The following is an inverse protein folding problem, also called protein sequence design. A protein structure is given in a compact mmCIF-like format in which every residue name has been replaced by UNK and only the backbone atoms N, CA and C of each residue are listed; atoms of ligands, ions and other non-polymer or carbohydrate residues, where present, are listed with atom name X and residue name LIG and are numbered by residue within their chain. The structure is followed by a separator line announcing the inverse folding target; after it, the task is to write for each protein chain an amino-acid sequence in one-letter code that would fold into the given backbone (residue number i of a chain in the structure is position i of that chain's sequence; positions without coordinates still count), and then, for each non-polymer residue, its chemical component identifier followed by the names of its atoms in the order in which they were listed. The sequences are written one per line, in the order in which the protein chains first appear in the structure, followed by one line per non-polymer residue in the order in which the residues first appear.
data_IF_491862636632
#
_entry.id   IF_491862636632
#
_cell.length_a   1.000
_cell.length_b   1.000
_cell.length_c   1.000
_cell.angle_alpha   90.00
_cell.angle_beta   90.00
_cell.angle_gamma   90.00
#
_symmetry.space_group_name_H-M   'P 1'
#
loop_
_entity.id
_entity.type
_entity.pdbx_description
1 polymer ?
#
# COMPACT_ATOMS: atom_id res chain seq x y z
N UNK A 1 1.60 -3.44 4.66
CA UNK A 1 1.80 -2.54 3.61
C UNK A 1 0.65 -2.90 2.37
N UNK A 2 0.35 -3.94 2.41
CA UNK A 2 -0.46 -5.10 0.97
C UNK A 2 -1.57 -5.96 1.72
N UNK A 3 -2.59 -5.03 1.91
CA UNK A 3 -3.65 -5.15 2.86
C UNK A 3 -4.77 -5.50 2.00
N UNK A 4 -6.01 -6.09 1.80
CA UNK A 4 -7.20 -6.31 1.21
C UNK A 4 -8.34 -5.93 2.78
N UNK A 5 -9.47 -4.97 2.17
CA UNK A 5 -10.67 -4.87 3.60
C UNK A 5 -11.57 -5.78 2.56
N UNK A 6 -12.93 -5.74 3.27
CA UNK A 6 -14.13 -6.19 3.03
C UNK A 6 -14.64 -5.37 1.66
N UNK A 7 -13.60 -4.58 1.27
CA UNK A 7 -13.95 -3.95 -0.08
C UNK A 7 -13.58 -4.58 -1.21
N UNK A 8 -12.67 -5.47 -1.03
CA UNK A 8 -11.81 -6.19 -1.82
C UNK A 8 -12.71 -7.61 -2.38
N UNK A 9 -14.12 -7.31 -2.65
CA UNK A 9 -14.99 -7.75 -2.61
C UNK A 9 -15.21 -9.96 -2.77
N UNK A 10 -14.33 -10.35 -3.28
CA UNK A 10 -14.17 -11.24 -3.83
C UNK A 10 -13.39 -12.30 -2.56
N UNK A 11 -12.57 -11.63 -2.16
CA UNK A 11 -11.44 -12.53 -0.78
C UNK A 11 -11.07 -11.69 0.02
N UNK A 12 -11.62 -10.33 0.11
CA UNK A 12 -11.28 -9.52 1.47
C UNK A 12 -12.49 -9.97 2.80
N UNK A 13 -11.74 -10.54 3.89
CA UNK A 13 -12.90 -10.21 4.91
C UNK A 13 -12.78 -9.35 5.85
N UNK A 14 -11.50 -8.77 6.25
CA UNK A 14 -11.17 -8.31 6.75
C UNK A 14 -11.79 -6.73 7.01
N UNK A 15 -12.94 -6.06 8.14
CA UNK A 15 -13.07 -5.04 8.34
C UNK A 15 -12.58 -4.06 9.07
N UNK A 16 -12.18 -3.07 8.32
CA UNK A 16 -11.41 -2.15 8.54
C UNK A 16 -11.28 -1.34 10.00
N UNK A 17 -12.66 -1.56 10.51
CA UNK A 17 -12.28 -1.11 12.09
C UNK A 17 -11.71 -1.80 12.83
N UNK A 18 -11.63 -3.63 12.54
CA UNK A 18 -10.87 -5.22 13.50
C UNK A 18 -9.19 -4.68 12.74
N UNK A 19 -9.17 -4.46 11.74
CA UNK A 19 -8.05 -4.26 10.99
C UNK A 19 -6.94 -3.42 11.74
N UNK A 20 -7.65 -2.15 11.81
CA UNK A 20 -6.94 -0.67 12.53
C UNK A 20 -6.75 -1.27 13.99
N UNK A 21 -7.90 -1.97 14.97
CA UNK A 21 -7.75 -2.13 16.00
C UNK A 21 -6.67 -3.26 16.46
N UNK A 22 -6.50 -4.34 15.27
CA UNK A 22 -5.44 -5.37 15.62
C UNK A 22 -4.11 -4.41 15.40
N UNK A 23 -4.17 -3.60 14.70
CA UNK A 23 -2.38 -3.34 13.64
C UNK A 23 -2.34 -2.11 14.87
N UNK A 24 -3.07 -1.04 15.88
CA UNK A 24 -2.89 -0.61 16.62
C UNK A 24 -2.14 -1.60 18.37
N UNK A 25 -3.67 -2.70 18.58
CA UNK A 25 -3.02 -3.54 19.52
C UNK A 25 -1.56 -4.13 19.01
N UNK A 26 -0.90 -5.12 18.06
CA UNK A 26 -0.18 -5.12 17.85
C UNK A 26 1.51 -4.22 17.62
N UNK A 27 1.30 -2.92 18.03
CA UNK A 27 2.18 -1.85 18.50
C UNK A 27 2.64 -1.27 17.05
N UNK A 28 2.09 -1.55 16.06
CA UNK A 28 2.34 -1.37 14.00
C UNK A 28 2.46 0.48 14.63
N UNK A 29 2.78 1.34 13.87
CA UNK A 29 2.76 2.83 13.79
C UNK A 29 1.85 3.35 12.39
N UNK A 30 1.26 2.02 12.13
CA UNK A 30 0.03 2.69 10.94
C UNK A 30 -0.25 1.14 9.56
N UNK A 31 -0.78 1.45 8.73
CA UNK A 31 -1.57 -0.04 8.06
C UNK A 31 -1.67 0.86 6.64
N UNK A 32 -1.61 -0.04 5.94
CA UNK A 32 -1.99 0.35 4.21
C UNK A 32 -3.34 -0.79 4.07
N UNK A 33 -4.13 0.36 3.16
CA UNK A 33 -5.17 -0.43 2.73
C UNK A 33 -5.06 -0.41 0.99
N UNK A 34 -5.01 -1.39 0.36
CA UNK A 34 -4.93 -1.45 -0.60
C UNK A 34 -5.57 -2.90 -1.58
N UNK A 35 -6.86 -2.73 -1.70
CA UNK A 35 -8.07 -3.19 -2.59
C UNK A 35 -7.79 -3.60 -4.05
N UNK A 36 -8.57 -4.41 -4.68
CA UNK A 36 -8.27 -5.02 -5.54
C UNK A 36 -9.14 -4.12 -6.28
N UNK A 37 -7.76 -3.08 -7.17
CA UNK A 37 -8.65 -2.12 -8.18
C UNK A 37 -9.13 -1.34 -8.07
N UNK A 38 -9.59 -1.39 -6.81
CA UNK A 38 -10.25 0.06 -5.98
C UNK A 38 -9.73 1.03 -4.80
N UNK A 39 -10.70 2.19 -4.85
CA UNK A 39 -10.37 2.64 -3.10
C UNK A 39 -11.20 3.12 -2.68
N UNK A 40 -12.63 1.96 -2.24
CA UNK A 40 -14.12 2.38 -1.90
C UNK A 40 -14.04 2.32 -0.60
N UNK A 41 -13.20 1.48 0.19
CA UNK A 41 -13.21 1.48 1.58
C UNK A 41 -11.92 2.80 2.12
N UNK A 42 -11.42 3.52 1.29
CA UNK A 42 -10.19 5.07 2.09
C UNK A 42 -11.23 5.98 2.87
N UNK A 43 -12.26 6.01 2.99
CA UNK A 43 -12.76 7.11 3.33
C UNK A 43 -13.22 6.51 5.24
N UNK A 44 -13.72 5.63 5.02
CA UNK A 44 -14.12 4.77 5.84
C UNK A 44 -12.70 4.26 6.85
N UNK A 45 -11.91 3.76 6.14
CA UNK A 45 -10.47 3.78 6.53
C UNK A 45 -10.13 5.00 7.32
N UNK A 46 -10.04 6.07 6.55
CA UNK A 46 -9.78 7.68 6.95
C UNK A 46 -10.48 8.03 8.07
N UNK A 47 -11.27 7.90 7.94
CA UNK A 47 -12.37 8.56 9.45
C UNK A 47 -12.19 7.41 10.73
N UNK A 48 -11.94 6.54 10.38
CA UNK A 48 -11.71 5.58 11.78
C UNK A 48 -10.35 5.87 11.97
N UNK A 49 -9.86 5.77 11.66
CA UNK A 49 -7.98 6.28 11.99
C UNK A 49 -7.75 7.53 12.71
N UNK A 50 -8.71 8.52 11.95
CA UNK A 50 -9.09 9.76 12.94
C UNK A 50 -9.50 9.60 13.91
N UNK A 51 -10.51 8.87 14.00
CA UNK A 51 -11.02 8.74 15.08
C UNK A 51 -10.58 8.04 16.80
N UNK A 52 -9.76 7.07 16.16
CA UNK A 52 -8.81 6.70 17.04
C UNK A 52 -7.52 7.51 17.50
N UNK A 53 -7.35 8.66 16.81
CA UNK A 53 -6.07 9.87 16.81
C UNK A 53 -6.73 10.53 16.96
N UNK A 54 -8.02 10.53 17.70
CA UNK A 54 -8.91 12.13 18.55
C UNK A 54 -8.41 12.80 19.51
N UNK A 55 -7.91 11.92 20.66
CA UNK A 55 -7.05 12.48 22.10
C UNK A 55 -5.97 13.46 21.11
N UNK A 56 -5.04 12.67 20.95
CA UNK A 56 -3.53 13.04 19.98
C UNK A 56 -3.84 14.14 19.28
N UNK A 57 -4.74 14.11 17.89
CA UNK A 57 -4.71 15.44 17.42
C UNK A 57 -5.58 16.35 18.11
N UNK A 58 -6.19 16.30 19.49
CA UNK A 58 -6.53 17.23 20.51
C UNK A 58 -5.31 17.87 20.77
N UNK A 59 -4.41 17.16 21.34
CA UNK A 59 -3.31 17.69 21.79
C UNK A 59 -2.32 18.40 20.70
N UNK A 60 -1.99 17.92 19.52
CA UNK A 60 -1.37 19.00 18.35
C UNK A 60 -1.96 20.25 18.28
N UNK A 61 -3.39 19.86 18.18
CA UNK A 61 -3.69 21.10 18.16
C UNK A 61 -3.71 22.24 18.96
N UNK A 62 -3.72 22.06 20.49
CA UNK A 62 -3.50 22.65 21.42
C UNK A 62 -2.03 23.45 21.30
N UNK A 63 -1.14 22.35 21.48
CA UNK A 63 0.53 22.80 20.73
C UNK A 63 0.63 23.83 19.96
N UNK A 64 0.00 23.37 18.77
CA UNK A 64 0.04 24.45 17.88
C UNK A 64 -0.85 25.67 17.82
N UNK A 65 -1.55 25.89 18.90
CA UNK A 65 -2.26 27.39 19.31
C UNK A 65 -1.56 27.70 20.17
N UNK A 66 -0.90 26.77 20.80
CA UNK A 66 -0.10 27.72 22.14
C UNK A 66 1.26 28.05 21.22
N UNK A 67 2.08 27.30 20.30
CA UNK A 67 2.98 28.03 19.83
C UNK A 67 2.98 29.61 18.69
N UNK A 68 1.39 29.32 18.22
CA UNK A 68 0.94 30.30 17.37
C UNK A 68 1.17 31.68 18.48
N UNK A 69 0.28 31.30 19.79
CA UNK A 69 0.42 31.98 20.33
C UNK A 69 1.71 33.20 20.93
N UNK A 70 2.37 32.70 21.57
CA UNK A 70 3.96 32.67 21.90
C UNK A 70 4.72 33.65 20.57
N UNK A 71 4.58 33.05 20.08
CA UNK A 71 5.53 33.27 18.57
C UNK A 71 4.63 35.19 18.04
N UNK A 72 3.82 35.27 18.21
CA UNK A 72 2.90 36.40 18.08
C UNK A 72 2.56 37.20 19.95
N UNK A 73 3.46 37.21 20.68
CA UNK A 73 3.13 37.58 22.01
C UNK A 73 2.10 37.80 22.65
N UNK A 74 1.05 37.11 22.44
CA UNK A 74 -0.28 37.06 22.83
C UNK A 74 -0.73 36.05 24.10
N UNK A 75 0.60 35.38 24.53
CA UNK A 75 0.41 34.28 25.62
C UNK A 75 1.53 35.01 26.24
N UNK A 76 0.93 35.78 27.72
CA UNK A 76 2.18 35.87 28.67
C UNK A 76 2.74 34.62 29.29
N UNK A 77 4.52 34.58 28.81
CA UNK A 77 5.34 33.47 29.23
C UNK A 77 6.40 34.72 30.00
N UNK A 78 7.11 34.10 30.89
CA UNK A 78 8.13 34.66 31.76
C UNK A 78 9.50 34.34 30.82
N UNK A 79 9.76 33.07 30.12
CA UNK A 79 10.51 33.01 28.78
C UNK A 79 10.02 32.08 27.87
N UNK A 80 9.51 33.41 27.07
CA UNK A 80 8.74 33.07 25.47
C UNK A 80 9.83 31.63 24.71
N UNK A 81 10.92 31.75 24.11
CA UNK A 81 11.62 31.50 23.27
C UNK A 81 11.97 29.66 24.58
N UNK A 82 12.29 29.70 25.56
CA UNK A 82 12.42 28.62 26.45
C UNK A 82 11.00 27.45 26.10
N UNK A 83 10.12 28.12 26.18
CA UNK A 83 8.69 27.84 26.26
C UNK A 83 8.53 26.95 24.77
N UNK A 84 8.59 27.94 23.78
CA UNK A 84 8.62 27.85 22.47
C UNK A 84 9.05 26.57 22.11
N UNK A 85 10.25 26.31 22.04
CA UNK A 85 11.22 25.10 22.49
C UNK A 85 10.66 23.78 22.70
N UNK A 86 10.25 23.46 24.41
CA UNK A 86 9.24 23.17 24.85
C UNK A 86 8.34 22.72 24.00
N UNK A 87 7.39 23.25 23.66
CA UNK A 87 6.03 23.35 22.42
C UNK A 87 6.73 22.50 21.33
N UNK A 88 7.36 22.78 20.66
CA UNK A 88 7.94 22.13 19.58
C UNK A 88 8.25 20.31 19.88
N UNK A 89 9.45 20.50 20.70
CA UNK A 89 9.45 19.09 21.16
C UNK A 89 8.18 18.28 21.41
N UNK A 90 7.30 19.11 22.13
CA UNK A 90 6.06 18.19 22.45
C UNK A 90 5.06 17.88 21.42
N UNK A 91 4.93 19.02 20.46
CA UNK A 91 4.56 18.87 18.99
C UNK A 91 5.21 17.63 18.13
N UNK A 92 6.58 17.46 18.09
CA UNK A 92 7.19 16.48 17.11
C UNK A 92 7.19 15.11 17.92
N UNK A 93 6.81 15.05 19.59
CA UNK A 93 6.79 13.93 19.97
C UNK A 93 5.31 13.58 19.67
N UNK A 94 4.26 14.04 19.81
CA UNK A 94 2.79 14.35 19.78
C UNK A 94 2.59 13.53 18.53
N UNK A 95 2.97 14.56 17.14
CA UNK A 95 3.10 13.60 16.08
C UNK A 95 3.66 12.27 15.69
N UNK A 96 4.74 11.81 16.19
CA UNK A 96 5.13 10.23 16.66
C UNK A 96 4.06 9.27 16.89
N UNK A 97 3.39 9.95 17.74
CA UNK A 97 2.32 8.91 18.47
C UNK A 97 1.16 8.52 18.03
N UNK A 98 0.95 9.55 16.37
CA UNK A 98 -0.06 8.84 15.50
C UNK A 98 0.10 7.70 14.51
N UNK A 99 -1.56 6.80 14.92
CA UNK A 99 -1.46 6.07 13.99
C UNK A 99 -1.60 6.42 12.40
N UNK A 100 -1.16 5.22 11.65
CA UNK A 100 -0.58 6.23 9.90
C UNK A 100 -1.60 5.68 9.34
N UNK A 101 -2.90 6.19 8.81
CA UNK A 101 -3.10 5.54 7.90
C UNK A 101 -2.40 5.78 6.06
N UNK A 102 -2.44 4.87 5.27
CA UNK A 102 -1.62 4.91 4.72
C UNK A 102 -2.33 4.23 3.29
N UNK A 103 -2.50 4.99 2.28
CA UNK A 103 -3.60 5.10 1.59
C UNK A 103 -2.99 4.40 -0.02
N UNK A 104 -3.71 3.45 -0.53
CA UNK A 104 -3.17 2.40 -1.52
C UNK A 104 -4.63 2.03 -2.48
N UNK A 105 -3.79 0.93 -3.75
CA UNK A 105 -4.80 0.29 -4.22
C UNK A 105 -4.11 -0.80 -5.01
N UNK A 106 -3.75 -2.14 -5.38
CA UNK A 106 -3.37 -3.34 -5.65
C UNK A 106 -4.25 -3.20 -7.23
N UNK A 107 -3.62 -2.52 -7.81
CA UNK A 107 -3.87 -2.09 -9.17
C UNK A 107 -3.24 -4.00 -10.26
N UNK A 108 -4.83 -3.58 -11.17
CA UNK A 108 -4.65 -4.69 -12.51
C UNK A 108 -3.39 -4.03 -13.25
N UNK A 109 -2.66 -4.58 -13.89
CA UNK A 109 -1.52 -3.51 -15.09
C UNK A 109 -1.82 -4.80 -15.94
N UNK A 110 -2.38 -3.90 -17.04
CA UNK A 110 -2.42 -4.51 -18.47
C UNK A 110 -1.26 -4.88 -19.11
N UNK A 111 -0.92 -6.44 -19.87
CA UNK A 111 0.00 -6.71 -20.37
C UNK A 111 0.21 -6.17 -21.86
N UNK A 112 -0.52 -5.38 -22.32
CA UNK A 112 -0.72 -4.86 -23.43
C UNK A 112 -1.14 -3.17 -23.01
N UNK A 113 -2.28 -2.52 -23.41
CA UNK A 113 -2.95 -1.27 -23.07
C UNK A 113 -4.12 -1.49 -22.88
N UNK A 114 -4.20 -0.39 -21.60
CA UNK A 114 -5.58 -0.69 -21.38
C UNK A 114 -6.59 -0.70 -22.09
N UNK A 115 -6.84 -0.75 -23.08
CA UNK A 115 -8.02 -0.36 -24.41
C UNK A 115 -7.87 -1.80 -25.05
N UNK A 116 -6.86 -2.63 -25.17
CA UNK A 116 -6.94 -3.99 -25.76
C UNK A 116 -7.87 -4.48 -24.50
N UNK A 117 -8.87 -5.54 -25.20
CA UNK A 117 -9.99 -6.38 -24.73
C UNK A 117 -9.99 -7.26 -25.24
N UNK A 118 -9.22 -8.39 -26.07
CA UNK A 118 -9.27 -9.54 -26.57
C UNK A 118 -9.08 -10.54 -25.93
N UNK A 119 -10.07 -11.34 -25.72
CA UNK A 119 -9.51 -12.99 -24.73
C UNK A 119 -8.94 -12.92 -23.76
N UNK A 120 -8.20 -13.79 -23.64
CA UNK A 120 -7.84 -14.49 -22.07
C UNK A 120 -6.41 -13.73 -21.85
N UNK A 121 -5.60 -13.07 -22.61
CA UNK A 121 -4.37 -12.16 -22.57
C UNK A 121 -5.33 -10.96 -22.02
N UNK A 122 -5.78 -10.54 -21.95
CA UNK A 122 -6.63 -8.91 -21.76
C UNK A 122 -7.84 -9.42 -20.48
N UNK A 123 -8.05 -10.13 -19.92
CA UNK A 123 -8.73 -10.08 -18.85
C UNK A 123 -8.52 -9.69 -17.66
N UNK A 124 -7.56 -9.88 -16.88
CA UNK A 124 -6.38 -9.68 -16.32
C UNK A 124 -5.24 -9.03 -16.58
N UNK A 125 -4.45 -8.35 -15.21
CA UNK A 125 -3.57 -7.62 -15.54
C UNK A 125 -2.78 -8.47 -14.69
N UNK A 126 -1.24 -7.88 -14.32
CA UNK A 126 -0.51 -7.91 -13.17
C UNK A 126 -0.63 -7.05 -11.86
N UNK A 127 -0.80 -7.74 -10.73
CA UNK A 127 -0.74 -6.73 -9.72
C UNK A 127 0.22 -6.04 -9.74
N UNK A 128 -0.18 -5.26 -8.42
CA UNK A 128 0.89 -4.26 -8.37
C UNK A 128 0.37 -3.29 -7.61
N UNK A 129 0.88 -3.23 -6.25
CA UNK A 129 0.92 -2.06 -4.91
C UNK A 129 1.57 -1.01 -5.48
N UNK A 130 -0.14 0.40 -5.38
CA UNK A 130 0.29 1.44 -5.19
C UNK A 130 0.17 2.48 -4.30
N UNK A 131 0.65 2.84 -3.82
CA UNK A 131 0.66 3.46 -2.62
C UNK A 131 0.67 5.21 -2.63
N UNK A 132 -0.09 6.04 -2.43
CA UNK A 132 0.01 7.35 -2.28
C UNK A 132 0.98 7.88 -1.12
N UNK A 133 2.27 8.56 -1.35
CA UNK A 133 3.39 9.08 -0.57
C UNK A 133 3.26 10.30 0.35
N UNK A 134 2.34 11.01 -1.17
CA UNK A 134 1.61 12.39 -0.49
C UNK A 134 0.34 12.80 -0.92
N UNK A 135 0.15 14.02 -0.85
CA UNK A 135 -1.57 14.69 -1.56
C UNK A 135 -1.19 14.74 -2.66
N UNK A 136 -0.56 14.92 -3.93
CA UNK A 136 -0.21 14.62 -5.27
C UNK A 136 -0.26 13.24 -5.69
N UNK A 137 0.95 12.71 -4.75
CA UNK A 137 0.10 10.75 -4.90
C UNK A 137 -1.00 10.10 -4.83
N UNK A 138 -1.70 10.90 -3.94
CA UNK A 138 -3.66 10.62 -3.84
C UNK A 138 -4.38 10.85 -4.70
N UNK A 139 -3.84 12.23 -5.45
CA UNK A 139 -4.98 12.60 -6.40
C UNK A 139 -4.09 11.62 -7.95
N UNK A 140 -3.17 11.79 -8.28
CA UNK A 140 -2.54 10.63 -8.91
C UNK A 140 -3.44 9.34 -8.62
N UNK A 141 -3.33 8.67 -7.72
CA UNK A 141 -3.63 7.26 -7.67
C UNK A 141 -5.45 7.46 -7.47
N UNK A 142 -6.16 8.35 -7.41
CA UNK A 142 -7.37 8.37 -7.87
C UNK A 142 -7.57 8.35 -9.78
N UNK A 143 -6.82 9.06 -10.47
CA UNK A 143 -7.09 9.02 -11.18
C UNK A 143 -6.87 8.29 -12.20
N UNK A 144 -5.82 7.38 -11.12
CA UNK A 144 -5.33 6.07 -11.97
C UNK A 144 -6.42 5.40 -11.90
N UNK A 145 -7.11 5.00 -10.50
CA UNK A 145 -7.77 4.04 -10.18
C UNK A 145 -9.39 4.22 -11.08
N UNK A 146 -9.94 5.41 -11.61
CA UNK A 146 -11.17 6.15 -11.82
C UNK A 146 -10.77 5.78 -13.62
N UNK A 147 -9.53 5.59 -13.89
CA UNK A 147 -9.45 5.28 -15.48
C UNK A 147 -9.20 4.04 -15.97
N UNK A 148 -8.99 2.99 -14.97
CA UNK A 148 -8.86 1.76 -15.06
C UNK A 148 -10.43 1.64 -14.81
N UNK A 149 -11.62 2.07 -14.28
CA UNK A 149 -12.66 1.37 -14.50
C UNK A 149 -13.47 1.91 -15.74
N UNK A 150 -12.91 3.19 -16.18
CA UNK A 150 -13.78 3.72 -16.82
C UNK A 150 -13.63 3.39 -18.47
N UNK A 151 -12.29 3.47 -18.31
CA UNK A 151 -11.41 3.17 -19.72
C UNK A 151 -10.87 1.56 -19.93
N UNK A 152 -10.38 1.39 -19.18
CA UNK A 152 -9.25 -0.20 -19.06
C UNK A 152 -10.33 -1.34 -18.37
N UNK A 153 -11.68 -1.30 -18.00
CA UNK A 153 -12.49 -2.05 -17.62
C UNK A 153 -12.59 -3.38 -18.38
N UNK A 154 -12.42 -4.47 -18.17
CA UNK A 154 -12.50 -6.12 -19.03
C UNK A 154 -12.09 -6.93 -18.19
N UNK A 155 -13.47 -7.45 -17.69
CA UNK A 155 -13.60 -8.70 -16.45
C UNK A 155 -12.35 -7.95 -14.97
N UNK A 156 -11.76 -7.16 -15.45
CA UNK A 156 -11.20 -6.81 -13.96
C UNK A 156 -10.83 -4.58 -14.20
N UNK A 157 -10.71 -3.87 -13.41
CA UNK A 157 -10.48 -2.65 -13.72
C UNK A 157 -9.01 -2.88 -14.03
N UNK A 158 -8.21 -2.37 -15.19
CA UNK A 158 -7.02 -2.49 -15.07
C UNK A 158 -6.26 -1.26 -15.64
N UNK A 159 -5.01 -0.25 -15.62
CA UNK A 159 -4.47 0.77 -15.72
C UNK A 159 -3.78 -0.14 -16.64
N UNK A 160 -2.68 0.60 -17.18
CA UNK A 160 -1.13 0.24 -18.16
C UNK A 160 0.43 0.59 -17.92
N UNK A 161 1.13 0.58 -18.15
CA UNK A 161 2.36 1.02 -17.71
C UNK A 161 2.07 2.61 -18.83
N UNK A 162 1.74 3.07 -19.73
CA UNK A 162 1.81 4.48 -19.99
C UNK A 162 0.80 5.33 -19.11
N UNK A 163 -0.40 4.83 -18.46
CA UNK A 163 -0.85 5.47 -17.62
C UNK A 163 -0.02 5.85 -16.08
N UNK A 164 0.42 4.84 -15.96
CA UNK A 164 1.23 4.88 -14.93
C UNK A 164 2.41 5.54 -15.16
N UNK A 165 3.12 5.93 -15.84
CA UNK A 165 4.25 6.69 -16.34
C UNK A 165 3.66 8.34 -15.88
N UNK A 166 2.85 8.39 -16.70
CA UNK A 166 1.83 9.82 -17.01
C UNK A 166 1.50 10.13 -15.02
N UNK A 167 0.96 9.00 -14.62
CA UNK A 167 0.77 9.25 -13.13
C UNK A 167 1.70 9.01 -12.01
N UNK A 168 2.92 8.85 -12.04
CA UNK A 168 3.54 8.69 -11.54
C UNK A 168 4.01 9.41 -10.12
N UNK A 169 4.08 10.35 -10.54
CA UNK A 169 4.67 11.30 -9.43
C UNK A 169 3.65 11.25 -8.10
N UNK A 170 4.30 11.50 -7.00
CA UNK A 170 4.27 11.40 -5.91
C UNK A 170 3.13 9.44 -5.25
N UNK A 171 3.56 8.79 -5.98
CA UNK A 171 3.41 7.64 -5.86
C UNK A 171 4.50 6.19 -5.30
N UNK A 172 4.33 5.53 -4.72
CA UNK A 172 4.86 4.90 -4.49
C UNK A 172 4.58 3.22 -4.97
N UNK A 173 5.41 2.43 -5.25
CA UNK A 173 4.84 1.01 -5.99
C UNK A 173 5.76 -0.34 -5.25
N UNK A 174 5.27 -1.06 -5.09
CA UNK A 174 5.76 -2.61 -4.95
C UNK A 174 5.23 -3.58 -5.82
N UNK A 175 6.17 -4.62 -5.97
CA UNK A 175 5.88 -5.70 -7.16
C UNK A 175 5.26 -6.84 -6.86
N UNK A 176 3.72 -6.26 -5.71
CA UNK A 176 3.36 -7.27 -5.62
C UNK A 176 3.36 -9.02 -5.40
N UNK A 177 1.76 -9.63 -5.07
CA UNK A 177 2.23 -10.91 -4.58
C UNK A 177 2.89 -11.65 -5.75
N UNK A 178 2.74 -13.10 -5.91
CA UNK A 178 2.83 -14.30 -7.24
C UNK A 178 2.32 -13.88 -8.32
N UNK A 179 1.46 -12.66 -8.58
CA UNK A 179 0.55 -12.47 -9.52
C UNK A 179 0.93 -11.15 -10.19
N UNK A 180 2.25 -10.77 -9.39
CA UNK A 180 3.10 -9.48 -9.82
C UNK A 180 3.67 -9.67 -11.18
N UNK A 181 3.89 -8.34 -12.25
CA UNK A 181 4.73 -9.15 -13.21
C UNK A 181 6.00 -9.55 -12.65
N UNK A 182 6.94 -9.05 -12.25
CA UNK A 182 7.85 -9.76 -11.83
C UNK A 182 8.18 -10.88 -11.31
N UNK A 183 7.67 -10.67 -9.52
CA UNK A 183 7.39 -12.33 -9.33
C UNK A 183 6.77 -13.07 -10.33
N UNK A 184 5.95 -13.09 -11.28
CA UNK A 184 5.14 -14.04 -12.19
C UNK A 184 6.20 -14.71 -13.12
N UNK A 185 7.06 -13.30 -13.82
CA UNK A 185 8.21 -13.59 -14.65
C UNK A 185 9.23 -14.64 -14.49
N UNK A 186 9.00 -14.45 -12.96
CA UNK A 186 10.60 -15.39 -12.17
C UNK A 186 9.80 -16.94 -12.09
N UNK A 187 9.38 -16.99 -11.58
CA UNK A 187 7.94 -17.88 -11.48
C UNK A 187 8.00 -18.98 -12.90
N UNK A 188 7.52 -18.50 -13.76
CA UNK A 188 7.80 -18.72 -15.42
C UNK A 188 8.84 -18.99 -15.82
N UNK A 189 10.72 -18.70 -15.27
CA UNK A 189 11.83 -19.13 -15.95
C UNK A 189 11.81 -17.75 -16.65
N UNK A 190 10.80 -16.91 -17.06
CA UNK A 190 11.24 -15.87 -18.02
C UNK A 190 11.90 -14.70 -17.35
N UNK A 191 13.25 -14.86 -16.96
CA UNK A 191 14.26 -13.57 -15.85
C UNK A 191 14.44 -12.82 -17.29
N UNK A 192 14.53 -12.79 -18.46
CA UNK A 192 14.68 -11.38 -19.22
C UNK A 192 13.60 -10.37 -18.93
N UNK A 193 12.31 -10.87 -18.89
CA UNK A 193 11.06 -10.44 -18.93
C UNK A 193 11.17 -9.34 -17.10
N UNK A 194 11.64 -10.71 -16.52
CA UNK A 194 11.23 -10.04 -15.15
C UNK A 194 12.27 -8.88 -14.75
N UNK A 195 13.34 -8.85 -15.79
CA UNK A 195 14.25 -7.67 -15.65
C UNK A 195 14.14 -6.56 -16.26
N UNK A 196 13.61 -6.63 -17.69
CA UNK A 196 13.05 -5.66 -17.92
C UNK A 196 11.83 -4.76 -17.39
N UNK A 197 10.98 -5.61 -17.08
CA UNK A 197 10.11 -5.09 -15.66
C UNK A 197 10.18 -4.37 -14.53
N UNK A 198 11.82 -4.56 -13.89
CA UNK A 198 12.61 -4.35 -12.81
C UNK A 198 13.24 -2.85 -13.03
N UNK A 199 14.15 -2.82 -14.58
CA UNK A 199 14.51 -1.60 -14.97
C UNK A 199 13.23 -0.76 -15.68
N UNK A 200 12.10 -0.99 -15.58
CA UNK A 200 11.01 -0.07 -16.40
C UNK A 200 10.50 0.85 -15.17
N UNK A 201 10.23 0.04 -14.20
CA UNK A 201 9.74 0.47 -12.83
C UNK A 201 10.55 1.46 -12.26
N UNK A 202 12.12 1.03 -12.24
CA UNK A 202 13.17 1.22 -11.46
C UNK A 202 13.20 3.14 -11.88
N UNK A 203 13.18 2.88 -13.71
CA UNK A 203 13.27 4.14 -14.43
C UNK A 203 11.90 5.13 -14.17
N UNK A 204 10.99 4.59 -13.83
CA UNK A 204 9.78 5.71 -14.15
C UNK A 204 9.46 6.39 -12.52
N UNK A 205 9.74 4.95 -11.23
CA UNK A 205 9.67 5.57 -10.04
C UNK A 205 10.93 5.81 -9.30
N UNK A 206 12.23 5.77 -9.85
CA UNK A 206 13.34 5.79 -8.91
C UNK A 206 13.44 4.58 -7.94
N UNK A 207 13.62 5.70 -6.64
CA UNK A 207 13.63 5.15 -5.28
C UNK A 207 12.35 5.06 -4.24
N UNK A 208 11.32 5.52 -5.17
CA UNK A 208 9.95 4.39 -4.68
C UNK A 208 9.34 3.95 -5.30
N UNK A 209 10.63 2.83 -6.11
CA UNK A 209 10.23 1.54 -6.47
C UNK A 209 10.81 0.55 -5.58
N UNK A 210 9.74 -0.96 -5.17
CA UNK A 210 10.43 -1.61 -4.32
C UNK A 210 10.17 -3.23 -4.85
N UNK A 211 10.67 -4.06 -4.45
CA UNK A 211 10.87 -5.17 -4.55
C UNK A 211 10.41 -5.73 -3.21
N UNK A 212 9.07 -6.58 -3.85
CA UNK A 212 7.89 -6.64 -2.70
C UNK A 212 8.02 -8.53 -2.31
N UNK A 213 8.67 -8.73 -1.26
CA UNK A 213 8.92 -10.22 -0.43
C UNK A 213 7.57 -10.71 0.45
N UNK A 214 7.26 -11.61 0.15
CA UNK A 214 6.21 -12.58 0.78
C UNK A 214 6.77 -13.84 1.12
N UNK A 215 5.77 -14.06 2.42
CA UNK A 215 6.09 -15.23 2.69
C UNK A 215 4.77 -16.27 3.57
N UNK A 216 3.89 -17.03 2.90
CA UNK A 216 2.61 -17.50 3.67
C UNK A 216 2.77 -18.89 4.10
N UNK A 217 3.68 -19.51 4.48
CA UNK A 217 3.21 -20.74 5.21
C UNK A 217 2.31 -20.64 5.77
N UNK A 218 1.02 -21.61 5.21
CA UNK A 218 -0.15 -21.75 5.65
C UNK A 218 -0.50 -22.94 6.83
N UNK A 219 -0.62 -23.09 7.49
CA UNK A 219 -0.93 -23.93 8.98
C UNK A 219 -2.08 -24.82 8.89
N UNK A 220 -2.66 -24.34 8.10
CA UNK A 220 -4.53 -24.87 8.15
C UNK A 220 -4.35 -25.92 6.30
N UNK A 221 -5.11 -27.45 6.72
CA UNK A 221 -4.93 -28.06 5.98
C UNK A 221 -5.62 -27.19 4.90
N UNK A 222 -6.50 -26.84 4.43
CA UNK A 222 -7.32 -26.40 3.56
C UNK A 222 -6.38 -25.03 2.33
N UNK A 223 -5.41 -24.39 3.10
CA UNK A 223 -5.20 -23.30 2.73
C UNK A 223 -4.06 -23.79 1.31
N UNK A 224 -3.91 -23.13 0.69
CA UNK A 224 -2.92 -22.99 -0.76
C UNK A 224 -1.69 -23.32 -0.12
N UNK A 225 -1.38 -24.57 -0.08
CA UNK A 225 0.21 -24.70 0.69
C UNK A 225 1.42 -24.40 -0.86
N UNK A 226 0.64 -24.07 -2.32
CA UNK A 226 1.74 -23.94 -3.04
C UNK A 226 2.20 -23.37 -3.43
N UNK A 227 1.28 -21.57 -2.60
CA UNK A 227 1.85 -20.71 -3.26
C UNK A 227 3.13 -20.02 -2.35
N UNK A 228 3.35 -20.77 -1.19
CA UNK A 228 5.14 -20.62 -0.50
C UNK A 228 6.12 -21.29 -0.74
N UNK A 229 6.13 -22.32 -1.64
CA UNK A 229 6.89 -22.28 -2.68
C UNK A 229 7.05 -21.65 -3.75
N UNK A 230 6.20 -21.40 -4.70
CA UNK A 230 6.34 -20.37 -5.57
C UNK A 230 7.46 -18.74 -4.76
N UNK A 231 6.39 -18.40 -3.91
CA UNK A 231 7.13 -17.46 -2.75
C UNK A 231 8.51 -17.37 -3.00
N UNK A 232 8.73 -18.77 -2.55
CA UNK A 232 10.68 -19.31 -1.94
C UNK A 232 11.79 -19.16 -2.77
N UNK A 233 10.73 -19.51 -4.65
CA UNK A 233 11.63 -19.14 -5.70
C UNK A 233 11.47 -17.82 -5.94
N UNK A 234 10.69 -17.35 -6.40
CA UNK A 234 10.59 -15.55 -6.38
C UNK A 234 11.43 -14.69 -5.38
N UNK A 235 11.19 -15.24 -3.79
CA UNK A 235 12.10 -13.94 -2.95
C UNK A 235 13.28 -14.46 -3.22
N UNK A 236 14.34 -15.98 -3.64
CA UNK A 236 16.08 -16.10 -3.96
C UNK A 236 15.71 -15.21 -5.10
N UNK A 237 15.15 -14.97 -6.24
CA UNK A 237 15.27 -13.85 -7.54
C UNK A 237 15.25 -12.41 -6.99
N UNK A 238 14.35 -12.59 -6.55
CA UNK A 238 14.44 -10.79 -6.49
C UNK A 238 15.27 -10.13 -5.04
N UNK A 239 15.76 -10.93 -4.24
CA UNK A 239 16.55 -10.87 -3.26
C UNK A 239 17.94 -10.55 -4.15
N UNK A 240 18.68 -10.95 -5.43
CA UNK A 240 19.61 -10.93 -6.16
C UNK A 240 19.54 -9.66 -6.72
N UNK A 241 17.96 -9.50 -7.40
CA UNK A 241 17.98 -8.44 -8.10
C UNK A 241 17.48 -7.14 -7.61
N UNK A 242 17.35 -6.99 -6.25
CA UNK A 242 17.74 -6.08 -5.50
C UNK A 242 19.16 -5.59 -5.24
N UNK A 243 20.29 -6.51 -4.97
CA UNK A 243 21.07 -6.44 -4.72
C UNK A 243 21.92 -5.71 -6.73
N UNK A 244 21.80 -6.15 -7.77
CA UNK A 244 21.67 -6.32 -8.83
C UNK A 244 21.48 -4.77 -9.77
N UNK A 245 20.17 -4.49 -9.21
CA UNK A 245 19.66 -2.98 -9.83
C UNK A 245 19.54 -2.35 -8.79
N UNK A 246 20.16 -2.12 -7.66
CA UNK A 246 20.16 -1.15 -6.25
C UNK A 246 18.50 -0.77 -5.73
N UNK A 247 17.69 -2.14 -6.29
CA UNK A 247 16.29 -1.47 -5.42
C UNK A 247 15.93 -2.30 -4.25
N UNK A 248 15.13 -1.23 -3.55
CA UNK A 248 15.21 -1.40 -2.21
C UNK A 248 14.09 -2.90 -1.60
N UNK A 249 14.55 -3.72 -0.60
CA UNK A 249 13.26 -4.53 -0.69
C UNK A 249 11.96 -4.12 0.50
N UNK A 250 10.74 -4.93 0.21
CA UNK A 250 10.06 -4.16 1.35
C UNK A 250 9.01 -6.08 1.84
N UNK A 251 9.05 -6.18 2.68
CA UNK A 251 8.11 -7.33 3.56
C UNK A 251 6.98 -7.34 3.66
N UNK A 252 5.71 -7.69 2.99
CA UNK A 252 4.25 -7.78 2.94
C UNK A 252 3.76 -9.52 3.64
N UNK A 253 2.41 -9.10 3.95
CA UNK A 253 2.07 -10.09 4.35
C UNK A 253 0.50 -10.63 3.10
N UNK A 254 0.20 -9.56 2.31
CA UNK A 254 -0.97 -9.31 1.25
C UNK A 254 -2.34 -10.20 2.08
N UNK A 255 -2.47 -9.72 3.41
CA UNK A 255 -3.47 -9.73 4.26
C UNK A 255 -4.88 -9.63 3.82
N UNK A 256 -5.62 -10.53 3.74
CA UNK A 256 -7.40 -10.85 3.24
C UNK A 256 -8.06 -10.92 4.89
N UNK A 257 -7.76 -11.26 5.87
CA UNK A 257 -8.40 -11.76 7.13
C UNK A 257 -7.59 -11.02 8.34
N UNK A 258 -8.41 -10.80 9.75
CA UNK A 258 -7.81 -10.01 10.70
C UNK A 258 -7.21 -11.25 11.36
N UNK A 259 -8.33 -12.15 12.35
CA UNK A 259 -7.33 -13.37 12.90
C UNK A 259 -7.61 -14.66 12.34
N UNK A 260 -6.11 -15.38 12.82
CA UNK A 260 -6.47 -17.44 12.48
C UNK A 260 -7.12 -17.77 11.98
N UNK A 261 -8.74 -17.70 12.87
CA UNK A 261 -10.05 -18.59 12.47
C UNK A 261 -10.24 -18.27 11.11
N UNK A 262 -10.30 -16.92 10.82
CA UNK A 262 -10.63 -16.28 9.11
C UNK A 262 -10.04 -17.15 8.68
N UNK A 263 -9.00 -17.77 8.70
CA UNK A 263 -8.18 -18.02 7.47
C UNK A 263 -8.61 -19.84 6.79
N UNK A 264 -9.72 -20.06 7.26
CA UNK A 264 -10.70 -21.18 6.59
C UNK A 264 -11.83 -20.44 5.84
N UNK A 265 -12.32 -19.36 6.26
CA UNK A 265 -12.89 -19.00 5.13
C UNK A 265 -12.30 -19.04 3.89
N UNK A 266 -13.57 -19.34 2.66
CA UNK A 266 -13.33 -19.67 1.21
C UNK A 266 -12.32 -18.17 0.63
N UNK A 267 -10.89 -18.99 0.87
CA UNK A 267 -10.20 -17.32 0.17
C UNK A 267 -9.70 -18.15 -0.75
N UNK A 268 -11.08 -18.05 -1.65
CA UNK A 268 -11.02 -19.02 -2.67
C UNK A 268 -10.80 -17.88 -4.43
N UNK A 269 -9.77 -18.17 -5.39
CA UNK A 269 -9.92 -17.46 -6.55
C UNK A 269 -8.14 -16.45 -6.56
N UNK A 270 -7.00 -16.92 -5.90
CA UNK A 270 -5.78 -16.35 -6.30
C UNK A 270 -5.33 -17.48 -7.25
#
# INVERSE_FOLDING_TARGET
LHVHTQYSILDGQASIPRLVDKAIADGMKGIAVTDHGDMFGIKEFFNYVNKKNGGTNGEIKDLKKKIAGLEKGTVECENPEAELAVCREQLEAAKKKLFKPIFGCEMYVARRRLFNKEGKPDQSGYHLVVLAKNEKGYHNLIKLVSKAWTEGFYMRPRTDRVELEKYHEGLIVCTACIAGEVPKNIIAGKYEEAEEAIQWYKRVFGDDFYLELQRHKATVPRANHEAYKLQQIANEKLIEYSKKYNVKLVCTNDVHFVDEENAEAPVSYT
#
